data_IF_426887860455
#
_entry.id   IF_426887860455
#
_cell.length_a   1.000
_cell.length_b   1.000
_cell.length_c   1.000
_cell.angle_alpha   90.00
_cell.angle_beta   90.00
_cell.angle_gamma   90.00
#
_symmetry.space_group_name_H-M   'P 1'
#
loop_
_entity.id
_entity.type
_entity.pdbx_description
1 polymer ?
#
# COMPACT_ATOMS: atom_id res chain seq x y z
N UNK A 1 5.74 25.15 64.77
CA UNK A 1 5.11 23.77 64.20
C UNK A 1 5.47 24.13 62.22
N UNK A 2 6.19 22.56 62.08
CA UNK A 2 7.05 22.46 60.71
C UNK A 2 6.94 21.31 60.65
N UNK A 3 5.83 20.51 59.89
CA UNK A 3 6.06 18.99 59.66
C UNK A 3 6.54 18.97 58.13
N UNK A 4 7.96 18.18 58.21
CA UNK A 4 8.63 18.14 56.88
C UNK A 4 8.15 16.94 56.29
N UNK A 5 7.16 16.66 55.53
CA UNK A 5 6.39 15.33 55.20
C UNK A 5 7.42 15.18 53.87
N UNK A 6 8.32 13.82 54.36
CA UNK A 6 9.22 13.30 54.08
C UNK A 6 8.32 12.22 52.62
N UNK A 7 8.18 12.62 51.55
CA UNK A 7 8.00 11.83 50.70
C UNK A 7 8.77 11.06 49.94
N UNK A 8 8.94 9.61 50.10
CA UNK A 8 9.74 8.73 49.53
C UNK A 8 9.69 8.87 48.02
N UNK A 9 10.87 8.78 47.37
CA UNK A 9 11.65 9.04 45.99
C UNK A 9 10.91 8.05 45.00
N UNK A 10 10.56 6.73 45.73
CA UNK A 10 10.01 5.91 44.90
C UNK A 10 8.53 6.19 44.38
N UNK A 11 8.20 7.12 45.54
CA UNK A 11 6.09 7.17 45.56
C UNK A 11 6.49 8.88 44.19
N UNK A 12 7.36 9.27 44.31
CA UNK A 12 7.34 10.34 42.87
C UNK A 12 7.87 9.29 41.73
N UNK A 13 8.63 8.64 41.87
CA UNK A 13 8.80 7.98 40.96
C UNK A 13 7.64 7.15 39.76
N UNK A 14 6.79 6.29 40.40
CA UNK A 14 5.60 5.52 40.36
C UNK A 14 4.60 6.45 40.07
N UNK A 15 4.53 7.94 40.49
CA UNK A 15 3.43 8.34 39.91
C UNK A 15 3.46 9.39 38.91
N UNK A 16 4.86 9.26 38.41
CA UNK A 16 5.58 9.80 36.97
C UNK A 16 5.13 8.61 35.76
N UNK A 17 4.98 7.66 35.92
CA UNK A 17 5.06 6.47 35.08
C UNK A 17 3.75 6.60 34.89
N UNK A 18 2.85 6.61 35.60
CA UNK A 18 0.85 6.93 35.23
C UNK A 18 0.68 7.86 34.78
N UNK A 19 1.20 9.02 34.20
CA UNK A 19 0.67 10.13 33.37
C UNK A 19 0.71 10.37 32.41
N UNK A 20 1.34 9.63 31.58
CA UNK A 20 1.17 9.84 30.30
C UNK A 20 0.74 8.67 29.52
N UNK A 21 -1.09 8.80 29.99
CA UNK A 21 -2.30 8.19 28.79
C UNK A 21 -1.96 9.26 27.76
N UNK A 22 -1.67 8.06 26.55
CA UNK A 22 -1.81 8.64 25.33
C UNK A 22 -3.00 9.72 24.79
N UNK A 23 -3.38 10.95 24.39
CA UNK A 23 -3.84 11.80 24.64
C UNK A 23 -4.16 11.51 22.56
N UNK A 24 -5.80 11.29 22.49
CA UNK A 24 -6.20 10.85 21.54
C UNK A 24 -5.92 12.14 20.06
N UNK A 25 -5.02 12.94 20.61
CA UNK A 25 -4.64 13.94 20.01
C UNK A 25 -3.42 13.34 18.94
N UNK A 26 -2.32 12.09 19.87
CA UNK A 26 -1.38 12.03 19.39
C UNK A 26 -1.78 10.48 19.62
N UNK A 27 -2.64 9.81 19.30
CA UNK A 27 -3.20 8.09 19.26
C UNK A 27 -2.21 8.23 17.95
N UNK A 28 -2.17 6.80 17.75
CA UNK A 28 -0.99 6.25 16.29
C UNK A 28 -2.52 6.20 15.50
N UNK A 29 -2.56 7.07 14.70
CA UNK A 29 -2.93 7.39 12.98
C UNK A 29 -3.22 6.27 12.38
N UNK A 30 -3.96 5.67 11.42
CA UNK A 30 -4.27 4.73 10.76
C UNK A 30 -2.79 4.47 9.86
N UNK A 31 -2.17 5.28 9.40
CA UNK A 31 -1.40 5.60 8.63
C UNK A 31 0.18 5.95 9.78
N UNK A 32 -0.06 5.53 11.16
CA UNK A 32 1.50 6.03 11.89
C UNK A 32 2.18 4.74 11.75
N UNK A 33 2.19 2.99 11.43
CA UNK A 33 2.69 2.20 10.84
C UNK A 33 3.44 2.42 10.02
N UNK A 34 2.59 2.59 8.99
CA UNK A 34 2.93 3.07 7.43
C UNK A 34 4.01 4.49 7.50
N UNK A 35 3.75 5.33 8.07
CA UNK A 35 4.73 6.07 8.05
C UNK A 35 6.23 5.90 9.58
N UNK A 36 5.60 5.11 10.15
CA UNK A 36 7.28 4.82 10.83
C UNK A 36 7.80 3.63 9.67
N UNK A 37 7.31 3.08 8.82
CA UNK A 37 8.07 2.42 8.12
C UNK A 37 8.77 3.08 6.76
N UNK A 38 7.79 3.53 6.16
CA UNK A 38 8.50 3.68 4.90
C UNK A 38 8.94 5.60 4.87
N UNK A 39 8.42 6.24 5.56
CA UNK A 39 8.70 7.47 5.60
C UNK A 39 10.06 8.39 6.92
N UNK A 40 10.76 7.14 7.86
CA UNK A 40 11.67 7.55 8.60
C UNK A 40 12.84 7.68 8.10
N UNK A 41 13.49 7.58 7.09
CA UNK A 41 14.62 7.69 6.47
C UNK A 41 14.50 8.26 5.19
N UNK A 42 15.49 9.21 4.31
CA UNK A 42 15.31 10.02 2.99
C UNK A 42 15.40 8.66 2.43
N UNK A 43 16.80 7.33 2.35
CA UNK A 43 16.63 6.43 1.49
C UNK A 43 15.56 5.38 1.59
N UNK A 44 14.77 5.18 2.33
CA UNK A 44 14.01 4.02 2.35
C UNK A 44 13.02 4.62 1.72
N UNK A 45 12.49 6.26 2.07
CA UNK A 45 11.31 6.89 1.41
C UNK A 45 11.52 6.85 0.07
N UNK A 46 12.62 7.43 -0.79
CA UNK A 46 12.56 7.40 -2.34
C UNK A 46 12.82 5.87 -3.01
N UNK A 47 13.23 4.78 -2.13
CA UNK A 47 13.21 3.13 -2.41
C UNK A 47 11.42 3.32 -2.57
N UNK A 48 10.78 3.58 -1.64
CA UNK A 48 9.21 3.15 -1.45
C UNK A 48 9.01 3.89 -2.30
N UNK A 49 8.95 4.85 -2.58
CA UNK A 49 8.12 5.60 -3.78
C UNK A 49 8.84 5.45 -5.18
N UNK A 50 10.09 4.58 -5.46
CA UNK A 50 10.50 3.95 -6.48
C UNK A 50 9.41 2.87 -7.17
N UNK A 51 9.20 1.96 -5.43
CA UNK A 51 8.71 0.94 -5.86
C UNK A 51 7.54 1.14 -5.78
N UNK A 52 6.91 1.56 -5.15
CA UNK A 52 5.15 2.11 -5.66
C UNK A 52 4.88 2.51 -6.76
N UNK A 53 5.55 3.36 -7.71
CA UNK A 53 5.55 4.08 -8.92
C UNK A 53 5.90 2.74 -10.25
N UNK A 54 6.18 1.76 -9.79
CA UNK A 54 6.70 0.42 -10.44
C UNK A 54 5.09 -0.32 -10.08
N UNK A 55 5.15 -0.73 -9.08
CA UNK A 55 3.96 -1.02 -8.78
C UNK A 55 2.63 -0.71 -9.53
N UNK A 56 2.30 0.96 -9.00
CA UNK A 56 1.08 1.47 -9.70
C UNK A 56 1.07 1.43 -10.97
N UNK A 57 2.24 1.81 -11.74
CA UNK A 57 2.45 1.64 -13.52
C UNK A 57 1.92 0.48 -14.09
N UNK A 58 2.12 -1.05 -13.28
CA UNK A 58 1.55 -2.33 -13.70
C UNK A 58 0.11 -1.99 -13.37
N UNK A 59 -0.54 -1.90 -12.13
CA UNK A 59 -1.64 -1.72 -11.91
C UNK A 59 -2.34 -0.76 -12.82
N UNK A 60 -2.27 0.51 -13.23
CA UNK A 60 -3.23 1.63 -13.91
C UNK A 60 -2.68 1.23 -15.03
N UNK A 61 -1.67 0.52 -15.85
CA UNK A 61 -2.20 -0.04 -17.46
C UNK A 61 -2.53 -1.04 -17.09
N UNK A 62 -3.02 -1.89 -16.32
CA UNK A 62 -3.93 -3.21 -16.66
C UNK A 62 -5.35 -2.88 -16.39
N UNK A 63 -5.34 -1.68 -15.81
CA UNK A 63 -7.03 -1.16 -15.12
C UNK A 63 -7.54 -0.46 -16.37
N UNK A 64 -6.26 0.62 -16.71
CA UNK A 64 -6.71 1.49 -17.98
C UNK A 64 -7.18 0.29 -19.46
N UNK A 65 -6.39 -0.49 -19.64
CA UNK A 65 -6.56 -1.20 -20.77
C UNK A 65 -8.09 -2.06 -20.38
N UNK A 66 -8.56 -2.46 -18.88
CA UNK A 66 -9.60 -3.17 -18.89
C UNK A 66 -10.74 -2.43 -18.53
N UNK A 67 -10.82 -0.87 -18.69
CA UNK A 67 -11.61 0.11 -18.81
C UNK A 67 -12.28 0.42 -20.69
N UNK A 68 -10.96 0.46 -21.29
CA UNK A 68 -10.72 0.89 -22.46
C UNK A 68 -11.09 -0.72 -23.32
N UNK A 69 -10.90 -1.70 -23.25
CA UNK A 69 -11.27 -3.10 -23.55
C UNK A 69 -13.16 -3.09 -23.43
N UNK A 70 -13.58 -3.10 -22.55
CA UNK A 70 -15.02 -2.87 -22.01
C UNK A 70 -15.56 -1.95 -22.82
N UNK A 71 -14.98 -0.52 -22.80
CA UNK A 71 -15.86 0.48 -23.72
C UNK A 71 -16.03 -0.09 -25.05
N UNK A 72 -15.04 -0.71 -25.42
CA UNK A 72 -14.60 -1.03 -27.08
C UNK A 72 -14.79 -2.73 -27.32
N UNK A 73 -15.86 -3.19 -26.31
CA UNK A 73 -16.09 -4.79 -26.49
C UNK A 73 -16.15 -5.09 -28.08
N UNK A 74 -15.83 -6.12 -29.01
CA UNK A 74 -16.00 -6.49 -30.25
C UNK A 74 -15.48 -5.58 -31.32
N UNK A 75 -15.02 -4.50 -30.86
CA UNK A 75 -14.15 -3.77 -32.39
C UNK A 75 -12.99 -3.86 -31.99
N UNK A 76 -11.58 -4.60 -30.75
CA UNK A 76 -10.66 -4.36 -30.78
C UNK A 76 -10.08 -5.80 -31.61
N UNK A 77 -8.78 -5.90 -32.00
CA UNK A 77 -8.29 -6.89 -32.59
C UNK A 77 -7.86 -8.21 -32.19
N UNK A 78 -8.05 -8.53 -30.17
CA UNK A 78 -7.84 -9.59 -30.03
C UNK A 78 -9.47 -9.72 -29.31
N UNK A 79 -10.62 -9.01 -29.55
CA UNK A 79 -11.84 -9.70 -29.30
C UNK A 79 -12.32 -10.37 -30.57
N UNK A 80 -11.24 -10.35 -31.52
CA UNK A 80 -11.90 -11.42 -32.77
C UNK A 80 -11.74 -12.52 -32.66
N UNK A 81 -12.44 -13.75 -33.27
CA UNK A 81 -12.10 -15.06 -33.06
C UNK A 81 -11.55 -15.23 -34.37
N UNK A 82 -10.38 -15.93 -34.86
CA UNK A 82 -9.39 -16.00 -35.39
C UNK A 82 -9.48 -17.55 -35.96
N UNK A 83 -10.42 -18.25 -34.83
CA UNK A 83 -10.54 -19.76 -35.46
C UNK A 83 -11.62 -20.07 -36.59
N UNK A 84 -12.30 -19.23 -36.38
CA UNK A 84 -13.26 -18.84 -37.83
C UNK A 84 -12.79 -18.50 -39.34
N UNK A 85 -11.61 -18.17 -39.52
CA UNK A 85 -10.51 -17.60 -40.37
C UNK A 85 -10.25 -18.99 -40.96
N UNK A 86 -10.02 -20.03 -40.35
CA UNK A 86 -8.91 -20.90 -40.44
C UNK A 86 -9.85 -21.66 -41.73
N UNK A 87 -8.97 -21.81 -43.12
CA UNK A 87 -9.48 -23.06 -43.86
C UNK A 87 -8.49 -24.26 -43.30
N UNK A 88 -9.65 -25.38 -43.80
CA UNK A 88 -9.60 -26.56 -43.19
C UNK A 88 -8.29 -27.35 -44.09
N UNK A 89 -7.73 -26.57 -45.05
CA UNK A 89 -6.67 -26.67 -45.95
C UNK A 89 -4.77 -26.26 -45.48
N UNK A 90 -4.98 -25.46 -44.02
CA UNK A 90 -4.09 -25.64 -43.04
C UNK A 90 -3.53 -26.93 -42.41
N UNK A 91 -4.40 -28.00 -42.40
CA UNK A 91 -4.27 -28.96 -41.36
C UNK A 91 -3.67 -30.31 -42.25
N UNK A 92 -3.50 -30.02 -43.65
CA UNK A 92 -2.67 -31.11 -44.75
C UNK A 92 -1.68 -30.82 -44.69
N UNK A 93 -0.29 -30.48 -43.55
CA UNK A 93 0.94 -30.03 -43.79
C UNK A 93 1.61 -30.56 -42.82
N UNK A 94 1.23 -31.58 -42.02
CA UNK A 94 1.95 -32.18 -41.28
C UNK A 94 1.98 -33.62 -41.50
N UNK A 95 2.53 -34.12 -42.38
CA UNK A 95 3.00 -35.60 -42.44
C UNK A 95 4.79 -35.67 -43.24
#
# INVERSE_FOLDING_TARGET
MFARRVMNPAVRAAQRTMSTKASSINGKGPFDALYNTLMVSNVTYVSAVVAGAVVFEVVYGKVTNSIWDSLNYGRLYHHIDWSQFKSDDDEEEEE
#
